data_IF_160071826722
#
_entry.id   IF_160071826722
#
_cell.length_a   1.000
_cell.length_b   1.000
_cell.length_c   1.000
_cell.angle_alpha   90.00
_cell.angle_beta   90.00
_cell.angle_gamma   90.00
#
_symmetry.space_group_name_H-M   'P 1'
#
loop_
_entity.id
_entity.type
_entity.pdbx_description
1 polymer ?
#
# COMPACT_ATOMS: atom_id res chain seq x y z
N UNK A 1 -2.88 -16.08 19.52
CA UNK A 1 -4.35 -16.87 19.34
C UNK A 1 -4.86 -17.48 18.55
N UNK A 2 -3.91 -18.46 17.59
CA UNK A 2 -4.12 -19.64 17.38
C UNK A 2 -3.97 -20.66 18.82
N UNK A 3 -2.68 -19.69 19.69
CA UNK A 3 -2.29 -20.40 20.82
C UNK A 3 -3.83 -20.91 21.96
N UNK A 4 -4.67 -19.33 22.29
CA UNK A 4 -5.43 -19.44 23.38
C UNK A 4 -6.47 -20.27 23.04
N UNK A 5 -7.18 -20.49 21.19
CA UNK A 5 -8.09 -21.55 21.24
C UNK A 5 -7.84 -22.94 20.87
N UNK A 6 -6.26 -23.21 20.98
CA UNK A 6 -5.53 -24.53 20.69
C UNK A 6 -5.97 -24.68 22.05
N UNK A 7 -5.59 -24.19 23.31
CA UNK A 7 -5.43 -23.98 24.57
C UNK A 7 -7.32 -24.59 25.11
N UNK A 8 -8.39 -24.51 24.67
CA UNK A 8 -9.29 -24.67 24.60
C UNK A 8 -10.04 -25.64 23.96
N UNK A 9 -9.23 -26.18 22.52
CA UNK A 9 -9.14 -27.42 21.82
C UNK A 9 -8.26 -28.29 22.36
N UNK A 10 -7.63 -28.32 23.31
CA UNK A 10 -6.73 -29.15 24.22
C UNK A 10 -6.80 -29.62 25.59
N UNK A 11 -7.95 -29.63 25.97
CA UNK A 11 -7.95 -29.90 27.95
C UNK A 11 -7.51 -31.50 27.73
N UNK A 12 -6.26 -31.21 28.73
CA UNK A 12 -5.28 -32.01 29.32
C UNK A 12 -5.50 -32.17 30.42
N UNK A 13 -5.64 -33.00 31.92
CA UNK A 13 -5.91 -33.13 33.08
C UNK A 13 -5.08 -34.25 33.57
N UNK A 14 -4.02 -34.54 34.24
CA UNK A 14 -3.38 -35.49 34.47
C UNK A 14 -3.81 -35.85 35.94
N UNK A 15 -4.88 -36.81 36.48
CA UNK A 15 -5.22 -37.21 37.28
C UNK A 15 -4.37 -38.69 37.72
N UNK A 16 -4.63 -39.28 39.28
CA UNK A 16 -3.95 -40.72 39.18
C UNK A 16 -4.51 -41.51 38.85
N UNK A 17 -5.38 -41.16 37.99
CA UNK A 17 -6.35 -42.34 37.14
C UNK A 17 -5.94 -42.42 35.35
N UNK A 18 -5.14 -41.39 35.36
CA UNK A 18 -4.82 -41.47 33.74
C UNK A 18 -4.72 -40.01 33.21
N UNK A 19 -4.48 -39.92 32.07
CA UNK A 19 -4.54 -38.53 31.15
C UNK A 19 -6.04 -38.41 30.94
N UNK A 20 -6.66 -37.76 31.38
CA UNK A 20 -8.26 -37.47 30.63
C UNK A 20 -7.87 -36.51 29.75
N UNK A 21 -8.61 -36.33 28.37
CA UNK A 21 -8.31 -36.02 27.07
C UNK A 21 -9.44 -35.12 26.52
N UNK A 22 -10.20 -33.94 27.05
CA UNK A 22 -11.02 -33.62 26.48
C UNK A 22 -11.03 -32.78 25.34
N UNK A 23 -10.87 -33.37 23.65
CA UNK A 23 -11.16 -33.17 22.82
C UNK A 23 -12.69 -32.30 22.45
N UNK A 24 -12.52 -30.86 22.08
CA UNK A 24 -13.61 -30.41 21.40
C UNK A 24 -13.21 -30.52 19.77
N UNK A 25 -14.95 -31.08 19.43
CA UNK A 25 -14.53 -31.33 17.90
C UNK A 25 -14.61 -30.29 17.20
N UNK A 26 -15.74 -29.10 17.74
CA UNK A 26 -15.46 -28.04 17.13
C UNK A 26 -14.81 -27.20 17.72
N UNK A 27 -14.02 -26.73 18.30
CA UNK A 27 -12.66 -26.09 18.46
C UNK A 27 -11.77 -26.57 17.43
N UNK A 28 -11.71 -28.15 17.15
CA UNK A 28 -10.88 -28.23 16.04
C UNK A 28 -11.22 -28.10 14.61
N UNK A 29 -12.55 -27.92 14.51
CA UNK A 29 -12.93 -27.19 13.28
C UNK A 29 -13.03 -26.04 12.78
N UNK A 30 -13.02 -24.80 14.37
CA UNK A 30 -13.04 -23.97 13.80
C UNK A 30 -11.42 -23.57 13.58
N UNK A 31 -10.33 -24.34 14.29
CA UNK A 31 -8.87 -24.15 14.08
C UNK A 31 -8.70 -24.47 12.63
N UNK A 32 -8.96 -25.49 12.15
CA UNK A 32 -8.82 -26.05 10.50
C UNK A 32 -9.36 -25.16 9.30
N UNK A 33 -10.95 -24.58 10.03
CA UNK A 33 -10.97 -23.33 9.17
C UNK A 33 -10.81 -21.95 8.84
N UNK A 34 -10.23 -21.88 10.12
CA UNK A 34 -9.46 -20.46 10.31
C UNK A 34 -8.12 -20.76 9.80
N UNK A 35 -6.90 -22.19 9.65
CA UNK A 35 -5.84 -21.95 8.89
C UNK A 35 -5.99 -22.25 7.19
N UNK A 36 -7.60 -23.25 7.00
CA UNK A 36 -7.72 -22.80 5.51
C UNK A 36 -8.16 -21.77 5.47
N UNK A 37 -8.48 -20.56 5.41
CA UNK A 37 -8.87 -19.29 5.75
C UNK A 37 -7.82 -18.32 5.56
N UNK A 38 -7.13 -18.86 6.47
CA UNK A 38 -5.61 -17.74 6.68
C UNK A 38 -4.95 -18.39 5.00
N UNK A 39 -4.42 -19.65 4.82
CA UNK A 39 -3.53 -19.84 3.61
C UNK A 39 -4.02 -19.28 2.49
N UNK A 40 -5.39 -19.47 2.11
CA UNK A 40 -6.26 -18.47 1.35
C UNK A 40 -5.95 -17.24 1.09
N UNK A 41 -5.64 -16.66 2.17
CA UNK A 41 -5.76 -15.06 2.31
C UNK A 41 -3.88 -15.05 2.17
N UNK A 42 -2.96 -15.89 2.46
CA UNK A 42 -1.57 -15.68 1.83
C UNK A 42 -1.52 -15.90 0.18
N UNK A 43 -1.97 -16.88 0.03
CA UNK A 43 -1.97 -17.48 -1.60
C UNK A 43 -2.60 -16.15 -2.48
N UNK A 44 -3.69 -15.43 -2.02
CA UNK A 44 -4.37 -14.63 -3.08
C UNK A 44 -3.63 -13.19 -2.91
N UNK A 45 -2.76 -12.94 -1.55
CA UNK A 45 -1.96 -11.79 -1.55
C UNK A 45 -0.88 -12.21 -2.59
N UNK A 46 0.03 -13.43 -2.14
CA UNK A 46 0.79 -14.30 -3.31
C UNK A 46 0.67 -13.69 -4.33
N UNK A 47 -0.10 -14.34 -5.07
CA UNK A 47 -0.95 -14.22 -6.00
C UNK A 47 -0.90 -12.63 -6.68
N UNK A 48 -1.24 -11.78 -5.66
CA UNK A 48 -1.68 -10.38 -6.34
C UNK A 48 -0.30 -9.52 -6.46
N UNK A 49 0.66 -10.32 -5.67
CA UNK A 49 1.98 -9.89 -5.51
C UNK A 49 3.08 -9.85 -6.94
N UNK A 50 2.50 -11.35 -6.85
CA UNK A 50 3.28 -11.82 -9.00
C UNK A 50 2.21 -10.73 -9.57
N UNK A 51 1.02 -10.39 -9.74
CA UNK A 51 0.44 -10.13 -10.69
C UNK A 51 0.95 -8.05 -10.71
N UNK A 52 0.78 -7.40 -9.42
CA UNK A 52 1.53 -6.12 -9.68
C UNK A 52 2.29 -5.97 -9.57
N UNK A 53 3.48 -7.15 -9.43
CA UNK A 53 4.93 -7.26 -9.88
C UNK A 53 5.44 -7.68 -11.15
N UNK A 54 4.42 -7.66 -12.00
CA UNK A 54 4.61 -8.39 -13.80
C UNK A 54 4.08 -7.01 -14.55
N UNK A 55 3.50 -6.42 -13.89
CA UNK A 55 2.23 -5.28 -14.49
C UNK A 55 3.44 -4.20 -15.22
N UNK A 56 3.07 -3.31 -16.47
CA UNK A 56 1.31 -4.05 -17.46
C UNK A 56 1.47 -4.59 -18.20
N UNK A 57 2.84 -5.86 -18.00
CA UNK A 57 2.88 -7.23 -18.51
C UNK A 57 1.79 -8.23 -18.39
N UNK A 58 1.51 -9.27 -18.31
CA UNK A 58 0.63 -10.41 -17.68
C UNK A 58 1.33 -12.03 -17.44
N UNK A 59 0.77 -12.85 -17.38
CA UNK A 59 1.15 -14.38 -17.03
C UNK A 59 1.06 -14.80 -18.40
N UNK A 60 -0.24 -14.23 -19.19
CA UNK A 60 -0.88 -14.42 -20.16
C UNK A 60 0.11 -14.61 -21.56
N UNK A 61 0.80 -12.92 -21.29
CA UNK A 61 1.50 -12.47 -22.04
C UNK A 61 3.42 -13.62 -21.46
N UNK A 62 3.23 -14.05 -20.69
CA UNK A 62 4.47 -14.69 -20.15
C UNK A 62 4.35 -16.20 -20.90
N UNK A 63 3.40 -16.65 -21.13
CA UNK A 63 2.83 -18.06 -21.93
C UNK A 63 3.06 -17.79 -23.34
N UNK A 64 2.52 -16.33 -24.07
CA UNK A 64 2.74 -16.38 -25.34
C UNK A 64 4.01 -16.07 -25.77
N UNK A 65 5.04 -14.74 -24.74
CA UNK A 65 6.35 -14.69 -25.38
C UNK A 65 7.47 -16.13 -25.14
N UNK A 66 7.01 -17.24 -24.26
CA UNK A 66 7.90 -18.35 -24.41
C UNK A 66 7.37 -19.13 -25.46
N UNK A 67 6.03 -19.59 -25.32
CA UNK A 67 5.87 -20.21 -26.35
C UNK A 67 6.01 -19.93 -27.84
N UNK A 68 5.70 -18.62 -28.24
CA UNK A 68 6.15 -18.24 -29.90
C UNK A 68 7.57 -18.29 -29.79
N UNK A 69 8.68 -18.02 -28.71
CA UNK A 69 10.06 -18.22 -28.88
C UNK A 69 10.34 -19.72 -28.92
N UNK A 70 10.04 -20.79 -27.97
CA UNK A 70 9.94 -22.01 -28.47
C UNK A 70 9.59 -22.63 -29.68
N UNK A 71 8.54 -22.12 -30.51
CA UNK A 71 7.60 -22.57 -31.40
C UNK A 71 9.01 -22.23 -32.64
N UNK A 72 9.19 -20.74 -32.65
CA UNK A 72 10.16 -20.20 -33.66
C UNK A 72 11.70 -20.80 -33.73
N UNK A 73 12.16 -21.33 -32.63
CA UNK A 73 13.51 -22.25 -32.44
C UNK A 73 13.02 -23.45 -33.03
N UNK A 74 12.24 -23.81 -32.66
CA UNK A 74 11.95 -26.01 -33.26
C UNK A 74 11.94 -25.59 -34.34
N UNK A 75 10.72 -24.27 -35.18
CA UNK A 75 10.69 -24.75 -37.01
C UNK A 75 12.09 -24.03 -37.60
N UNK A 76 12.85 -23.19 -37.00
CA UNK A 76 14.14 -22.92 -37.62
C UNK A 76 15.51 -24.09 -36.98
N UNK A 77 15.12 -25.12 -36.24
CA UNK A 77 16.12 -25.91 -35.76
C UNK A 77 17.44 -25.51 -35.22
N UNK A 78 16.71 -24.43 -34.41
CA UNK A 78 17.93 -23.40 -33.69
C UNK A 78 18.03 -23.73 -32.07
N UNK A 79 18.97 -23.80 -31.91
CA UNK A 79 19.02 -23.97 -29.97
C UNK A 79 17.93 -22.86 -29.23
N UNK A 80 17.30 -23.09 -28.29
CA UNK A 80 16.74 -22.28 -28.02
C UNK A 80 17.21 -22.07 -26.24
N UNK A 81 18.35 -22.84 -25.95
CA UNK A 81 18.85 -22.46 -25.11
C UNK A 81 20.07 -21.27 -25.22
N UNK A 82 20.27 -20.85 -26.70
CA UNK A 82 21.79 -20.10 -27.21
C UNK A 82 22.74 -20.97 -26.79
N UNK A 83 23.15 -22.26 -26.56
CA UNK A 83 24.25 -22.28 -25.48
C UNK A 83 25.05 -21.78 -24.60
N UNK A 84 23.72 -21.14 -23.68
CA UNK A 84 23.94 -20.68 -22.36
C UNK A 84 23.80 -22.19 -21.34
N UNK A 85 22.86 -23.41 -21.27
CA UNK A 85 23.38 -24.23 -20.52
C UNK A 85 24.63 -25.19 -20.77
N UNK A 86 25.23 -25.49 -21.96
CA UNK A 86 26.34 -26.14 -21.79
C UNK A 86 27.69 -25.01 -21.69
N UNK A 87 27.57 -23.81 -21.62
CA UNK A 87 28.67 -22.45 -20.88
C UNK A 87 28.36 -23.25 -19.29
N UNK A 88 27.03 -22.56 -18.71
CA UNK A 88 27.12 -22.93 -17.53
C UNK A 88 27.37 -24.75 -16.97
N UNK A 89 27.55 -25.79 -17.73
CA UNK A 89 27.77 -27.26 -17.42
C UNK A 89 29.41 -27.48 -17.03
N UNK A 90 29.92 -26.47 -18.25
CA UNK A 90 31.82 -26.19 -17.56
C UNK A 90 32.02 -25.75 -16.26
N UNK A 91 31.03 -25.11 -15.64
CA UNK A 91 31.12 -24.76 -13.87
C UNK A 91 30.45 -25.55 -13.22
N UNK A 92 29.31 -26.35 -13.60
CA UNK A 92 28.52 -27.21 -12.45
C UNK A 92 27.91 -28.23 -13.58
N UNK A 93 28.08 -29.56 -12.78
CA UNK A 93 27.53 -31.10 -13.44
C UNK A 93 26.78 -31.47 -13.51
N UNK A 94 25.68 -30.06 -14.94
CA UNK A 94 24.41 -30.43 -15.00
C UNK A 94 24.14 -31.58 -16.12
N UNK A 95 25.35 -31.84 -16.97
CA UNK A 95 24.81 -33.13 -17.82
C UNK A 95 24.59 -34.51 -16.84
N UNK A 96 25.06 -34.53 -15.63
CA UNK A 96 24.95 -36.41 -15.10
C UNK A 96 23.46 -36.34 -14.33
N UNK A 97 22.38 -35.11 -14.49
CA UNK A 97 20.64 -35.02 -13.78
C UNK A 97 20.17 -34.52 -15.07
N UNK A 98 20.29 -34.21 -16.20
CA UNK A 98 19.69 -33.72 -17.34
C UNK A 98 19.85 -33.95 -18.57
N UNK A 99 19.01 -34.23 -19.71
CA UNK A 99 19.21 -35.09 -20.96
C UNK A 99 19.90 -33.74 -21.48
N UNK A 100 19.81 -33.84 -22.66
CA UNK A 100 20.35 -32.85 -23.65
C UNK A 100 18.91 -31.76 -24.38
N UNK A 101 17.81 -32.50 -24.44
CA UNK A 101 16.66 -32.14 -24.75
C UNK A 101 16.22 -31.52 -23.55
N UNK A 102 15.85 -32.12 -22.40
CA UNK A 102 15.35 -31.29 -20.99
C UNK A 102 16.02 -29.87 -20.82
N UNK A 103 17.55 -30.30 -21.34
CA UNK A 103 18.37 -28.98 -21.06
C UNK A 103 17.72 -27.55 -21.93
N UNK A 104 17.61 -28.08 -23.08
CA UNK A 104 17.78 -27.19 -24.61
C UNK A 104 15.90 -26.60 -24.18
N UNK A 105 15.49 -27.45 -23.32
CA UNK A 105 13.81 -27.12 -22.86
C UNK A 105 13.91 -26.12 -21.79
N UNK A 106 14.68 -25.96 -21.24
CA UNK A 106 14.54 -25.46 -19.85
C UNK A 106 15.54 -24.40 -19.93
N UNK A 107 16.64 -23.70 -20.97
CA UNK A 107 17.40 -23.03 -21.41
C UNK A 107 16.85 -22.47 -21.96
N UNK A 108 15.54 -22.72 -23.23
CA UNK A 108 15.03 -21.96 -23.78
C UNK A 108 13.07 -21.13 -22.95
N UNK A 109 12.97 -21.63 -22.04
CA UNK A 109 12.21 -21.23 -21.17
C UNK A 109 12.87 -20.26 -20.55
N UNK A 110 13.95 -20.32 -19.60
CA UNK A 110 14.69 -19.31 -19.23
C UNK A 110 15.47 -18.15 -20.33
N UNK A 111 15.80 -18.48 -21.75
CA UNK A 111 15.91 -16.77 -22.42
C UNK A 111 14.30 -16.49 -22.80
N UNK A 112 13.02 -17.32 -22.87
CA UNK A 112 11.86 -16.46 -22.88
C UNK A 112 11.68 -15.74 -21.93
N UNK A 113 12.06 -16.56 -20.92
CA UNK A 113 11.53 -15.90 -19.48
C UNK A 113 12.07 -14.10 -19.54
N UNK A 114 13.29 -14.09 -19.95
CA UNK A 114 14.49 -13.03 -20.14
C UNK A 114 13.89 -11.99 -20.73
N UNK A 115 13.05 -12.53 -21.81
CA UNK A 115 12.95 -11.88 -23.14
C UNK A 115 11.49 -11.32 -22.79
N UNK A 116 10.76 -12.13 -22.01
CA UNK A 116 9.34 -11.53 -21.18
C UNK A 116 9.69 -10.49 -20.19
N UNK A 117 10.65 -10.49 -19.36
CA UNK A 117 11.47 -9.64 -18.56
C UNK A 117 11.34 -8.42 -19.27
N UNK A 118 12.21 -8.39 -19.98
CA UNK A 118 12.74 -7.12 -21.02
C UNK A 118 11.84 -6.53 -21.39
N UNK A 119 10.75 -7.15 -22.07
CA UNK A 119 9.40 -6.04 -22.62
C UNK A 119 8.98 -5.47 -21.32
N UNK A 120 8.88 -6.50 -20.42
CA UNK A 120 7.60 -5.31 -19.42
C UNK A 120 8.55 -4.18 -18.76
N UNK A 121 10.11 -4.15 -18.89
CA UNK A 121 11.30 -3.46 -18.30
C UNK A 121 11.23 -2.24 -19.10
N UNK A 122 10.97 -2.52 -20.51
CA UNK A 122 10.65 -1.58 -21.49
C UNK A 122 8.85 -0.82 -21.62
N UNK A 123 8.28 -1.54 -21.55
CA UNK A 123 6.49 -1.23 -21.66
C UNK A 123 6.93 -0.32 -20.04
N UNK A 124 7.35 -0.29 -19.08
CA UNK A 124 7.39 0.12 -17.75
C UNK A 124 7.78 1.52 -17.62
N UNK A 125 9.17 1.45 -18.47
CA UNK A 125 10.04 3.01 -18.72
C UNK A 125 9.23 3.64 -19.36
N UNK A 126 8.36 3.20 -20.57
CA UNK A 126 7.69 4.10 -21.65
C UNK A 126 6.77 4.39 -20.88
N UNK A 127 6.06 3.31 -19.98
CA UNK A 127 4.73 4.06 -19.12
C UNK A 127 5.01 5.40 -18.23
N UNK A 128 6.22 5.08 -17.90
CA UNK A 128 7.04 6.14 -16.81
C UNK A 128 7.19 7.64 -17.57
N UNK A 129 8.36 7.16 -18.76
CA UNK A 129 8.31 8.59 -19.43
C UNK A 129 6.98 9.28 -19.89
N UNK A 130 6.04 8.46 -20.10
CA UNK A 130 4.59 9.58 -20.72
C UNK A 130 3.99 9.79 -19.38
N UNK A 131 4.25 9.19 -18.12
CA UNK A 131 3.48 9.84 -17.10
C UNK A 131 4.37 10.71 -16.74
N UNK A 132 5.30 11.37 -16.91
CA UNK A 132 6.78 12.18 -16.36
C UNK A 132 6.52 13.57 -17.73
N UNK A 133 5.48 13.69 -18.46
CA UNK A 133 4.64 14.84 -19.16
C UNK A 133 3.31 15.18 -18.58
N UNK A 134 4.08 16.82 -18.24
CA UNK A 134 2.58 17.25 -17.31
C UNK A 134 2.29 18.61 -18.19
N UNK A 135 2.88 18.75 -19.41
CA UNK A 135 1.72 19.86 -19.93
C UNK A 135 0.29 19.65 -20.65
N UNK A 136 -0.34 18.41 -19.75
CA UNK A 136 -1.64 18.37 -19.80
C UNK A 136 -2.56 19.50 -18.34
N UNK A 137 -1.19 19.45 -17.45
CA UNK A 137 -2.03 20.29 -16.10
C UNK A 137 -2.28 22.09 -16.27
N UNK A 138 -1.24 22.65 -17.60
CA UNK A 138 -1.30 23.56 -17.86
C UNK A 138 -2.63 24.12 -18.65
N UNK A 139 -3.54 23.16 -19.09
CA UNK A 139 -4.76 23.54 -20.66
C UNK A 139 -5.74 23.66 -19.46
N UNK A 140 -6.52 24.81 -20.61
CA UNK A 140 -7.55 25.40 -19.70
C UNK A 140 -8.65 24.23 -19.86
N UNK A 141 -9.45 24.32 -19.13
CA UNK A 141 -10.61 23.51 -18.75
C UNK A 141 -11.25 23.21 -19.84
N UNK A 142 -12.01 22.36 -20.31
CA UNK A 142 -12.83 22.24 -21.85
C UNK A 142 -12.19 22.37 -22.56
N UNK A 143 -10.64 22.25 -23.35
CA UNK A 143 -10.09 22.64 -24.42
C UNK A 143 -9.15 21.47 -24.34
N UNK A 144 -9.09 20.07 -25.07
CA UNK A 144 -7.95 19.39 -25.03
C UNK A 144 -6.91 19.38 -26.46
N UNK A 145 -5.47 19.11 -26.45
CA UNK A 145 -5.46 19.71 -27.43
C UNK A 145 -5.23 18.22 -28.50
N UNK A 146 -4.14 18.01 -29.95
CA UNK A 146 -4.70 16.52 -30.13
C UNK A 146 -3.25 16.15 -29.91
N UNK A 147 -2.24 17.17 -29.35
CA UNK A 147 -1.20 16.13 -28.81
C UNK A 147 -1.28 15.78 -27.24
N UNK A 148 -2.34 16.06 -26.66
CA UNK A 148 -2.84 15.44 -25.00
C UNK A 148 -3.71 14.03 -25.21
N UNK A 149 -4.71 14.63 -26.34
CA UNK A 149 -5.15 13.61 -26.97
C UNK A 149 -4.67 12.22 -27.46
N UNK A 150 -3.30 12.46 -27.92
CA UNK A 150 -2.92 11.57 -28.32
C UNK A 150 -2.15 10.92 -27.62
N UNK A 151 -1.62 11.68 -26.41
CA UNK A 151 -0.86 11.05 -24.94
C UNK A 151 -2.16 10.31 -24.26
N UNK A 152 -2.81 10.64 -24.00
CA UNK A 152 -3.76 9.86 -23.51
C UNK A 152 -4.18 8.36 -23.85
N UNK A 153 -3.91 8.52 -25.14
CA UNK A 153 -4.22 7.54 -25.73
C UNK A 153 -3.14 6.43 -25.50
N UNK A 154 -2.16 6.90 -25.86
CA UNK A 154 -0.72 6.00 -25.33
C UNK A 154 -0.44 5.57 -24.17
N UNK A 155 -1.02 6.91 -23.04
CA UNK A 155 -1.12 6.41 -21.31
C UNK A 155 -2.05 5.05 -21.29
N UNK A 156 -3.28 5.16 -22.33
CA UNK A 156 -4.08 3.77 -21.90
C UNK A 156 -3.80 2.84 -22.40
N UNK A 157 -3.03 2.96 -23.43
CA UNK A 157 -2.38 1.16 -24.06
C UNK A 157 -1.33 0.93 -23.30
N UNK A 158 -0.43 1.71 -22.79
CA UNK A 158 0.61 1.15 -21.63
C UNK A 158 0.50 0.29 -20.22
N UNK A 159 -0.76 1.84 -20.13
CA UNK A 159 -1.54 0.96 -18.66
C UNK A 159 -2.05 -0.78 -19.03
N UNK A 160 -1.79 -1.42 -19.54
CA UNK A 160 -2.16 -2.46 -19.82
C UNK A 160 -4.02 -2.61 -19.61
N UNK A 161 -4.57 -3.98 -19.08
CA UNK A 161 -5.94 -4.58 -18.68
C UNK A 161 -5.46 -4.89 -16.90
N UNK A 162 -7.14 -4.10 -16.52
CA UNK A 162 -7.45 -4.50 -15.56
C UNK A 162 -6.97 -4.61 -14.26
N UNK A 163 -5.92 -2.93 -14.10
CA UNK A 163 -5.02 -2.55 -13.03
C UNK A 163 -5.85 -3.19 -11.82
N UNK A 164 -4.87 -3.63 -10.84
CA UNK A 164 -4.79 -3.51 -9.35
C UNK A 164 -4.60 -2.20 -8.19
N UNK A 165 -4.76 -2.22 -7.52
CA UNK A 165 -4.02 -1.44 -6.33
C UNK A 165 -3.25 -0.86 -6.64
N UNK A 166 -2.17 -1.62 -6.58
CA UNK A 166 -0.47 -1.63 -6.07
C UNK A 166 0.11 -1.59 -7.66
N UNK A 167 -0.92 -1.58 -9.08
CA UNK A 167 -0.22 -2.25 -10.43
C UNK A 167 0.84 -0.90 -10.41
N UNK A 168 0.41 0.77 -10.50
CA UNK A 168 1.19 1.09 -11.30
C UNK A 168 2.55 1.67 -10.17
N UNK A 169 2.22 1.42 -8.89
CA UNK A 169 3.46 1.76 -8.21
C UNK A 169 5.01 1.70 -8.41
N UNK A 170 5.59 0.69 -9.79
CA UNK A 170 6.61 0.65 -10.33
C UNK A 170 6.85 1.17 -11.63
N UNK A 171 5.66 1.82 -11.95
CA UNK A 171 5.61 2.45 -13.07
C UNK A 171 5.59 4.21 -12.91
N UNK A 172 5.04 4.30 -11.93
CA UNK A 172 5.02 6.01 -11.12
C UNK A 172 6.62 6.53 -11.31
N UNK A 173 6.58 7.68 -11.97
CA UNK A 173 7.61 9.03 -12.43
C UNK A 173 8.18 9.36 -10.87
N UNK A 174 9.70 9.35 -10.61
CA UNK A 174 10.32 10.10 -9.50
C UNK A 174 9.56 11.40 -9.08
N UNK A 175 9.31 11.82 -8.31
CA UNK A 175 8.92 13.62 -7.74
C UNK A 175 10.45 14.19 -8.46
N UNK A 176 9.61 15.13 -9.35
CA UNK A 176 11.03 16.17 -9.63
C UNK A 176 11.38 17.09 -9.06
N UNK A 177 12.89 17.42 -9.15
CA UNK A 177 13.04 18.33 -8.29
C UNK A 177 13.30 19.50 -9.11
N UNK A 178 12.45 20.51 -8.71
CA UNK A 178 12.42 21.98 -9.27
C UNK A 178 14.32 22.95 -9.64
N UNK A 179 14.21 23.72 -10.48
CA UNK A 179 15.81 24.55 -10.67
C UNK A 179 15.74 25.29 -8.98
N UNK A 180 16.60 25.64 -8.76
CA UNK A 180 16.93 26.89 -7.41
C UNK A 180 16.14 28.26 -7.79
N UNK A 181 16.73 28.13 -9.42
CA UNK A 181 15.95 29.71 -10.13
C UNK A 181 14.66 29.98 -10.02
N UNK A 182 13.95 28.48 -10.50
CA UNK A 182 12.52 28.89 -10.63
C UNK A 182 12.04 28.47 -9.56
N UNK A 183 12.40 27.96 -8.34
CA UNK A 183 11.58 28.29 -6.63
C UNK A 183 12.19 29.59 -6.31
N UNK A 184 13.45 29.84 -6.30
CA UNK A 184 13.19 31.51 -5.70
C UNK A 184 12.84 32.58 -7.04
N UNK A 185 12.41 32.32 -7.93
CA UNK A 185 11.71 33.15 -8.65
C UNK A 185 9.97 33.09 -8.03
N UNK A 186 9.43 31.84 -8.55
CA UNK A 186 8.18 31.50 -7.33
C UNK A 186 8.15 31.99 -5.94
N UNK A 187 9.06 31.55 -5.75
CA UNK A 187 8.98 32.06 -3.99
C UNK A 187 8.63 33.93 -3.55
N UNK A 188 9.73 34.41 -4.58
CA UNK A 188 9.69 36.03 -4.45
C UNK A 188 8.20 36.58 -5.32
N UNK A 189 7.48 36.02 -6.44
CA UNK A 189 6.23 36.16 -6.49
C UNK A 189 5.38 35.96 -5.48
N UNK A 190 5.31 34.68 -4.69
CA UNK A 190 4.43 34.62 -3.95
C UNK A 190 4.48 35.55 -2.40
N UNK A 191 5.61 36.25 -2.20
CA UNK A 191 6.39 36.78 -1.08
C UNK A 191 5.68 37.99 -1.18
N UNK A 192 5.70 38.98 -2.61
CA UNK A 192 5.66 40.07 -2.85
C UNK A 192 3.86 40.75 -2.31
N UNK A 193 3.02 40.47 -2.52
CA UNK A 193 1.69 40.41 -1.85
C UNK A 193 1.90 40.95 -0.30
N UNK A 194 3.05 39.96 0.27
CA UNK A 194 3.18 40.34 1.87
C UNK A 194 4.12 41.29 2.41
N UNK A 195 4.68 41.57 1.50
CA UNK A 195 5.46 42.87 1.88
C UNK A 195 5.87 44.11 1.31
N UNK A 196 6.34 45.15 2.18
CA UNK A 196 6.69 46.12 1.92
C UNK A 196 7.39 46.04 0.54
N UNK A 197 8.12 47.83 -0.22
CA UNK A 197 9.05 47.74 -1.15
C UNK A 197 10.60 46.99 -0.96
N UNK A 198 10.62 48.40 0.41
CA UNK A 198 12.09 47.88 1.10
C UNK A 198 12.51 46.43 1.54
N UNK A 199 11.35 45.75 1.93
CA UNK A 199 11.67 44.49 2.41
C UNK A 199 11.86 43.69 1.57
N UNK A 200 11.03 43.43 0.08
CA UNK A 200 10.94 43.06 -1.17
C UNK A 200 12.49 43.11 -1.56
N UNK A 201 12.72 44.48 -1.68
CA UNK A 201 14.13 44.06 -2.22
C UNK A 201 15.26 43.82 -1.14
N UNK A 202 15.20 43.60 -0.14
CA UNK A 202 16.35 42.93 0.70
C UNK A 202 15.96 41.60 0.46
N UNK A 203 14.66 40.85 0.27
CA UNK A 203 14.39 39.58 0.01
C UNK A 203 15.23 39.30 -1.44
N UNK A 204 14.64 39.65 -2.38
CA UNK A 204 15.28 39.80 -3.76
C UNK A 204 16.72 39.45 -3.87
N UNK A 205 17.25 40.55 -2.82
CA UNK A 205 19.21 40.56 -2.69
C UNK A 205 19.55 38.93 -2.20
N UNK A 206 18.65 38.28 -0.89
CA UNK A 206 18.99 36.98 -0.33
C UNK A 206 18.92 35.98 -1.27
N UNK A 207 17.78 36.17 -1.83
CA UNK A 207 17.29 35.36 -3.23
C UNK A 207 18.40 35.05 -3.84
N UNK A 208 18.76 36.03 -4.60
CA UNK A 208 19.98 36.04 -5.39
C UNK A 208 21.25 35.62 -4.87
N UNK A 209 21.45 36.07 -3.59
CA UNK A 209 22.67 35.58 -2.92
C UNK A 209 22.79 33.90 -2.79
N UNK A 210 21.35 33.49 -2.49
CA UNK A 210 20.99 32.03 -2.07
C UNK A 210 21.32 31.21 -3.60
N UNK A 211 20.68 31.55 -4.46
CA UNK A 211 20.83 31.25 -5.82
C UNK A 211 22.29 31.22 -6.00
N UNK A 212 23.03 32.01 -6.21
CA UNK A 212 24.86 31.72 -6.38
C UNK A 212 25.40 31.47 -5.22
N UNK A 213 25.15 31.06 -3.97
CA UNK A 213 26.37 30.72 -3.19
C UNK A 213 25.48 29.25 -3.33
N UNK A 214 24.76 29.00 -1.71
CA UNK A 214 24.02 27.95 -1.16
C UNK A 214 23.14 27.30 -1.52
N UNK A 215 22.50 27.50 -2.49
CA UNK A 215 21.91 26.92 -3.39
C UNK A 215 22.02 25.92 -4.15
N UNK A 216 22.73 26.42 -4.96
CA UNK A 216 23.48 24.86 -5.64
C UNK A 216 23.81 24.15 -5.45
N UNK A 217 24.43 24.22 -3.92
CA UNK A 217 25.21 23.04 -3.00
C UNK A 217 23.96 22.06 -2.54
N UNK A 218 23.26 22.65 -2.04
CA UNK A 218 22.43 21.71 -1.51
C UNK A 218 21.18 21.32 -2.23
N UNK A 219 20.99 21.95 -3.27
CA UNK A 219 20.23 21.23 -4.81
C UNK A 219 21.39 20.06 -5.22
N UNK A 220 22.53 20.13 -5.04
CA UNK A 220 23.27 19.38 -5.29
C UNK A 220 23.18 17.81 -4.76
N UNK A 221 23.37 17.85 -3.54
CA UNK A 221 22.45 16.75 -2.44
C UNK A 221 21.17 16.64 -2.48
N UNK A 222 20.11 17.72 -3.11
CA UNK A 222 18.47 17.13 -2.89
C UNK A 222 18.44 15.98 -4.19
N UNK A 223 19.52 16.42 -5.33
CA UNK A 223 19.54 15.87 -6.86
C UNK A 223 19.28 14.33 -6.13
N UNK A 224 21.10 14.16 -5.73
CA UNK A 224 21.80 13.19 -5.47
C UNK A 224 20.26 12.08 -4.63
N UNK A 225 19.64 12.62 -3.48
CA UNK A 225 18.72 11.66 -2.74
C UNK A 225 17.56 11.86 -3.46
N UNK A 226 17.19 12.73 -4.68
CA UNK A 226 16.20 11.74 -5.72
C UNK A 226 16.33 10.73 -6.57
N UNK A 227 17.82 10.70 -6.57
CA UNK A 227 18.09 9.31 -7.45
C UNK A 227 17.81 7.95 -7.10
N UNK A 228 18.02 8.19 -5.04
CA UNK A 228 17.79 6.85 -4.64
C UNK A 228 16.61 6.73 -4.04
N UNK A 229 15.81 7.42 -4.20
CA UNK A 229 14.53 7.88 -3.20
C UNK A 229 13.18 7.83 -4.76
N UNK A 230 12.11 7.11 -4.60
CA UNK A 230 10.98 7.63 -5.63
C UNK A 230 9.99 9.27 -4.96
N UNK A 231 10.43 9.35 -3.98
CA UNK A 231 9.90 10.82 -4.23
C UNK A 231 10.90 11.45 -2.68
N UNK A 232 11.82 12.30 -2.90
CA UNK A 232 12.79 12.86 -2.47
C UNK A 232 12.09 13.58 -0.86
N UNK A 233 10.94 14.14 -0.74
CA UNK A 233 10.18 14.92 0.64
C UNK A 233 9.50 13.77 1.50
N UNK A 234 9.03 12.82 0.83
CA UNK A 234 8.11 11.80 1.60
C UNK A 234 8.48 11.39 3.40
N UNK A 235 10.03 10.79 3.46
CA UNK A 235 10.47 10.97 4.63
C UNK A 235 10.15 12.34 5.11
N UNK A 236 11.16 13.22 4.61
CA UNK A 236 11.33 14.49 5.84
C UNK A 236 9.99 14.93 6.02
N UNK A 237 8.69 15.33 5.20
CA UNK A 237 7.27 15.74 5.60
C UNK A 237 6.90 15.05 6.33
N UNK A 238 6.37 13.52 6.59
CA UNK A 238 6.45 12.58 7.60
C UNK A 238 7.22 12.95 9.09
N UNK A 239 8.29 13.08 8.92
CA UNK A 239 9.37 13.38 9.80
C UNK A 239 9.10 15.05 10.66
N UNK A 240 9.67 15.89 9.98
CA UNK A 240 9.33 17.46 10.59
C UNK A 240 8.01 17.62 10.10
N UNK A 241 7.45 17.41 9.52
CA UNK A 241 5.87 18.17 9.92
C UNK A 241 4.66 17.79 10.26
N UNK A 242 4.86 16.10 10.43
CA UNK A 242 3.89 15.50 11.37
C UNK A 242 4.86 14.76 12.49
N UNK A 243 5.63 14.00 12.56
CA UNK A 243 6.06 13.48 13.98
C UNK A 243 7.04 14.11 14.37
N UNK A 244 7.62 15.00 14.14
CA UNK A 244 8.08 16.16 15.36
C UNK A 244 7.34 17.36 15.74
N UNK A 245 6.26 17.42 15.23
CA UNK A 245 5.42 18.66 15.91
C UNK A 245 4.70 17.89 17.03
N UNK A 246 5.78 19.58 18.31
CA UNK A 246 4.79 18.69 19.41
C UNK A 246 3.48 19.28 19.43
N UNK A 247 2.72 20.11 19.10
CA UNK A 247 1.35 21.12 19.18
C UNK A 247 0.61 20.20 19.27
N UNK A 248 -0.57 20.14 20.14
CA UNK A 248 -1.53 18.91 19.96
C UNK A 248 -2.14 18.38 19.17
N UNK A 249 -2.40 17.50 18.30
CA UNK A 249 -2.59 16.62 16.89
C UNK A 249 -4.04 17.10 16.89
N UNK A 250 -4.81 16.89 17.92
CA UNK A 250 -6.39 16.76 17.87
C UNK A 250 -7.01 18.11 17.46
N UNK A 251 -6.29 19.23 17.43
CA UNK A 251 -7.09 20.03 16.99
C UNK A 251 -6.12 21.04 15.91
N UNK A 252 -4.74 20.68 15.95
CA UNK A 252 -4.31 21.09 14.78
C UNK A 252 -3.59 20.57 13.79
N UNK A 253 -3.95 19.13 13.56
CA UNK A 253 -3.31 18.24 12.60
C UNK A 253 -4.53 17.34 11.99
N UNK A 254 -5.63 16.37 12.92
CA UNK A 254 -6.70 15.83 12.67
C UNK A 254 -7.64 16.68 12.02
N UNK A 255 -8.10 15.39 11.02
CA UNK A 255 -9.44 15.74 10.25
C UNK A 255 -9.93 14.97 10.52
N UNK A 256 -11.41 15.53 10.13
CA UNK A 256 -12.39 14.39 10.35
C UNK A 256 -13.60 14.86 8.90
N UNK A 257 -14.06 13.37 8.17
CA UNK A 257 -15.45 14.16 7.80
C UNK A 257 -16.71 12.80 7.97
N UNK A 258 -17.65 13.88 8.25
CA UNK A 258 -19.01 13.44 8.51
C UNK A 258 -19.83 12.70 7.33
N UNK A 259 -20.39 11.79 7.54
CA UNK A 259 -21.24 10.85 6.59
C UNK A 259 -22.25 11.32 6.01
N UNK A 260 -23.18 10.89 5.31
CA UNK A 260 -24.08 11.76 4.41
C UNK A 260 -25.42 12.36 5.47
N UNK A 261 -25.13 13.85 5.15
CA UNK A 261 -25.85 14.35 5.65
C UNK A 261 -27.43 14.32 5.86
N UNK A 262 -28.00 13.73 4.49
CA UNK A 262 -29.01 13.27 4.06
C UNK A 262 -29.93 12.34 3.81
N UNK A 263 -29.55 11.23 4.61
CA UNK A 263 -29.09 10.04 4.43
C UNK A 263 -29.25 8.97 6.06
N UNK A 264 -29.77 9.06 6.62
CA UNK A 264 -29.95 8.47 7.97
C UNK A 264 -30.86 7.07 7.99
N UNK A 265 -30.22 6.02 7.60
CA UNK A 265 -31.17 4.50 7.25
C UNK A 265 -31.68 3.81 8.20
N UNK A 266 -31.34 4.29 9.96
CA UNK A 266 -31.83 3.73 10.91
C UNK A 266 -31.07 5.01 12.02
N UNK A 267 -32.47 4.78 12.84
CA UNK A 267 -32.13 5.84 14.36
C UNK A 267 -31.67 4.79 15.46
N UNK A 268 -31.42 3.73 15.38
CA UNK A 268 -30.71 3.12 16.10
C UNK A 268 -29.43 3.09 16.37
N UNK A 269 -28.30 3.73 17.12
CA UNK A 269 -27.14 3.64 17.40
C UNK A 269 -26.38 2.32 16.94
N UNK A 270 -26.86 1.21 17.93
CA UNK A 270 -26.37 -0.35 17.59
C UNK A 270 -26.51 -0.51 16.34
N UNK A 271 -27.36 -0.67 15.42
CA UNK A 271 -27.90 -1.07 14.30
C UNK A 271 -26.71 -0.13 13.16
N UNK A 272 -26.96 1.03 13.42
CA UNK A 272 -26.15 1.59 12.82
C UNK A 272 -24.59 1.24 12.73
N UNK A 273 -23.84 1.28 13.81
CA UNK A 273 -22.48 1.26 14.00
C UNK A 273 -22.28 -0.42 13.44
N UNK A 274 -23.32 -1.41 13.99
CA UNK A 274 -23.49 -2.78 13.03
C UNK A 274 -22.96 -2.89 11.70
N UNK A 275 -23.55 -2.13 11.02
CA UNK A 275 -23.53 -1.95 9.50
C UNK A 275 -22.26 -0.91 8.56
N UNK A 276 -22.14 -0.26 9.41
CA UNK A 276 -21.16 0.62 9.19
C UNK A 276 -19.44 0.69 9.70
N UNK A 277 -19.65 -0.45 10.64
CA UNK A 277 -18.23 -1.40 10.72
C UNK A 277 -18.22 -2.31 10.04
N UNK A 278 -19.22 -3.32 9.91
CA UNK A 278 -18.85 -4.35 8.65
C UNK A 278 -18.48 -3.99 7.30
N UNK A 279 -19.44 -2.77 6.68
CA UNK A 279 -18.52 -1.79 5.87
C UNK A 279 -17.44 -1.44 5.27
N UNK A 280 -17.17 -1.06 6.71
CA UNK A 280 -15.68 -0.83 6.91
C UNK A 280 -14.77 -2.23 6.84
N UNK A 281 -14.97 -3.78 7.60
CA UNK A 281 -14.63 -4.25 7.31
C UNK A 281 -14.54 -5.10 5.69
N UNK A 282 -15.61 -4.86 5.13
CA UNK A 282 -15.18 -5.25 3.83
C UNK A 282 -14.51 -4.25 2.65
N UNK A 283 -14.55 -3.30 3.52
CA UNK A 283 -13.85 -2.39 2.46
C UNK A 283 -12.05 -3.03 2.44
N UNK A 284 -11.90 -2.68 3.83
CA UNK A 284 -10.34 -3.19 3.96
C UNK A 284 -10.37 -4.79 3.50
N UNK A 285 -11.35 -5.71 3.72
CA UNK A 285 -10.77 -7.11 2.88
C UNK A 285 -10.43 -6.54 1.74
N UNK A 286 -11.19 -5.47 1.11
CA UNK A 286 -10.63 -5.89 -0.72
C UNK A 286 -9.52 -5.02 -0.51
N UNK A 287 -8.80 -3.79 0.15
CA UNK A 287 -7.90 -3.63 0.55
C UNK A 287 -6.74 -4.35 0.99
N UNK A 288 -6.54 -5.16 1.57
CA UNK A 288 -5.60 -6.38 1.71
C UNK A 288 -5.38 -7.48 0.95
N UNK A 289 -6.39 -6.92 -0.21
CA UNK A 289 -6.69 -8.33 -1.47
C UNK A 289 -6.08 -7.36 -2.52
N UNK A 290 -6.06 -5.89 -2.62
CA UNK A 290 -5.55 -5.21 -3.47
C UNK A 290 -6.40 -5.17 -4.52
N UNK A 291 -7.48 -5.24 -4.17
CA UNK A 291 -8.85 -5.73 -5.19
C UNK A 291 -9.65 -3.88 -5.46
N UNK A 292 -8.98 -2.69 -4.80
CA UNK A 292 -10.00 -1.57 -4.97
C UNK A 292 -9.08 -1.20 -6.59
N UNK A 293 -10.13 -0.67 -7.48
CA UNK A 293 -9.29 -0.27 -8.16
C UNK A 293 -7.84 1.32 -8.24
N UNK A 294 -7.17 0.99 -8.99
CA UNK A 294 -6.29 2.62 -8.59
C UNK A 294 -7.38 3.91 -8.48
N UNK A 295 -6.90 4.88 -7.66
CA UNK A 295 -7.14 6.49 -8.09
C UNK A 295 -6.79 6.60 -9.54
N UNK A 296 -7.30 7.22 -10.61
CA UNK A 296 -7.14 7.91 -11.88
C UNK A 296 -7.76 8.86 -11.96
N UNK A 297 -6.64 9.97 -12.27
CA UNK A 297 -6.93 11.02 -12.28
C UNK A 297 -7.31 11.31 -14.20
N UNK A 298 -8.36 12.13 -14.64
CA UNK A 298 -9.22 12.31 -15.88
C UNK A 298 -9.29 10.48 -16.17
N UNK A 299 -9.16 9.57 -15.54
CA UNK A 299 -9.76 8.47 -15.91
C UNK A 299 -8.38 7.76 -16.46
N UNK A 300 -7.49 8.16 -16.43
CA UNK A 300 -6.37 8.15 -17.49
C UNK A 300 -4.97 8.45 -16.75
N UNK A 301 -4.64 8.70 -15.39
CA UNK A 301 -3.40 9.16 -14.84
C UNK A 301 -3.61 8.15 -13.90
N UNK A 302 -2.78 7.37 -13.28
CA UNK A 302 -2.98 7.00 -11.97
C UNK A 302 -2.43 7.39 -11.07
N UNK A 303 -2.37 7.81 -9.67
CA UNK A 303 -1.93 8.00 -8.29
C UNK A 303 -1.25 7.07 -7.46
N UNK A 304 -0.62 7.17 -6.53
CA UNK A 304 0.16 6.92 -5.97
C UNK A 304 -0.72 5.97 -5.12
N UNK A 305 -0.86 4.91 -4.91
CA UNK A 305 -1.35 4.30 -3.48
C UNK A 305 -1.13 3.50 -1.93
N UNK A 306 0.29 4.55 -2.30
CA UNK A 306 1.01 3.39 -0.92
C UNK A 306 0.36 4.14 0.44
N UNK A 307 -0.41 5.07 0.74
CA UNK A 307 -0.58 5.48 1.95
C UNK A 307 -2.03 4.49 1.98
N UNK A 308 -2.80 4.07 1.35
CA UNK A 308 -3.77 3.11 1.58
C UNK A 308 -3.05 1.58 2.46
N UNK A 309 -1.93 1.53 2.60
CA UNK A 309 -1.06 0.67 3.53
C UNK A 309 -1.32 0.53 4.56
N UNK A 310 -1.12 2.20 5.12
CA UNK A 310 -1.50 2.57 6.15
C UNK A 310 -3.01 3.02 6.76
N UNK A 311 -4.02 2.86 6.29
CA UNK A 311 -5.20 3.29 6.54
C UNK A 311 -5.78 2.30 7.44
N UNK A 312 -5.37 1.04 8.22
CA UNK A 312 -5.65 -0.06 8.97
C UNK A 312 -4.65 -0.50 9.85
N UNK A 313 -5.16 -0.72 11.19
CA UNK A 313 -4.02 -1.49 11.85
C UNK A 313 -2.51 -0.30 12.17
N UNK A 314 -3.10 1.17 11.97
CA UNK A 314 -1.72 2.14 12.01
C UNK A 314 -2.13 2.65 13.16
N UNK A 315 -1.05 3.16 14.15
CA UNK A 315 -1.08 4.06 15.38
C UNK A 315 0.20 5.00 15.33
N UNK A 316 -0.02 6.20 16.12
CA UNK A 316 0.87 7.09 15.99
C UNK A 316 1.40 6.70 17.60
N UNK A 317 2.21 6.73 17.94
CA UNK A 317 2.81 6.56 19.41
C UNK A 317 3.64 7.44 19.60
N UNK A 318 3.14 8.51 20.69
CA UNK A 318 3.95 9.36 21.15
C UNK A 318 5.69 9.05 21.26
N UNK A 319 6.75 10.10 21.27
CA UNK A 319 8.08 9.87 21.47
C UNK A 319 8.78 11.07 21.99
N UNK A 320 9.29 11.42 22.76
CA UNK A 320 10.09 12.72 22.90
C UNK A 320 10.15 13.44 22.21
N UNK A 321 11.01 13.00 21.51
CA UNK A 321 11.28 14.09 20.21
C UNK A 321 10.63 14.13 19.23
N UNK A 322 10.63 12.77 18.69
CA UNK A 322 9.72 12.23 17.50
C UNK A 322 8.55 11.01 17.48
N UNK A 323 7.80 11.41 17.19
CA UNK A 323 6.38 10.58 17.35
C UNK A 323 7.23 9.43 15.83
N UNK A 324 6.03 8.21 16.52
CA UNK A 324 6.45 6.53 15.47
C UNK A 324 5.40 6.23 15.06
N UNK A 325 5.27 6.12 13.84
CA UNK A 325 4.15 5.17 13.32
C UNK A 325 4.40 3.62 13.40
N UNK A 326 3.16 3.24 14.03
CA UNK A 326 3.38 1.65 14.71
C UNK A 326 2.39 0.95 13.52
N UNK A 327 2.51 -0.11 12.95
CA UNK A 327 1.90 -0.80 12.18
C UNK A 327 1.85 -2.20 12.39
N UNK A 328 0.49 -2.42 12.91
CA UNK A 328 0.18 -3.84 13.62
C UNK A 328 -0.19 -5.08 11.95
N UNK A 329 0.71 -5.84 12.25
CA UNK A 329 0.12 -6.40 10.95
C UNK A 329 -0.80 -7.70 10.93
N UNK A 330 -2.05 -7.82 10.75
CA UNK A 330 -2.94 -9.00 10.92
C UNK A 330 -3.97 -8.95 12.33
N UNK A 331 -4.06 -7.71 12.62
CA UNK A 331 -5.25 -7.62 13.69
C UNK A 331 -6.27 -8.03 12.85
N UNK A 332 -7.27 -8.81 14.37
CA UNK A 332 -8.73 -9.48 14.05
C UNK A 332 -9.46 -8.68 14.67
N UNK A 333 -9.42 -7.59 15.63
CA UNK A 333 -10.62 -7.12 16.72
C UNK A 333 -10.47 -5.90 16.10
N UNK A 334 -11.58 -4.84 16.82
CA UNK A 334 -11.28 -3.47 16.58
C UNK A 334 -11.55 -3.27 18.14
N UNK A 335 -10.94 -1.63 18.26
CA UNK A 335 -11.45 -1.04 19.83
C UNK A 335 -12.72 -0.34 19.50
N UNK A 336 -13.48 -0.78 20.57
CA UNK A 336 -14.62 0.42 20.64
C UNK A 336 -14.50 1.35 22.19
N UNK A 337 -14.83 2.61 22.53
CA UNK A 337 -14.43 3.34 23.36
C UNK A 337 -15.79 3.36 23.94
N UNK A 338 -16.47 3.69 24.89
CA UNK A 338 -17.65 4.01 25.49
C UNK A 338 -17.65 4.12 26.95
N UNK A 339 -18.15 5.45 27.63
CA UNK A 339 -18.10 6.23 28.48
C UNK A 339 -16.79 5.83 29.73
N UNK A 340 -15.86 6.13 28.41
CA UNK A 340 -14.64 6.30 29.90
C UNK A 340 -13.64 4.48 29.25
N UNK A 341 -14.29 3.83 28.93
CA UNK A 341 -14.19 1.88 28.66
C UNK A 341 -13.51 1.77 27.21
N UNK A 342 -12.35 1.18 27.28
CA UNK A 342 -12.26 0.52 25.75
C UNK A 342 -12.28 -0.87 25.93
N UNK A 343 -13.34 -1.34 24.86
CA UNK A 343 -13.62 -2.69 24.97
C UNK A 343 -13.09 -3.14 23.32
N UNK A 344 -12.31 -4.82 23.57
CA UNK A 344 -11.74 -5.47 22.45
C UNK A 344 -12.20 -5.95 21.90
N UNK A 345 -13.08 -5.81 20.31
CA UNK A 345 -14.20 -6.72 19.76
C UNK A 345 -13.58 -7.63 19.03
N UNK A 346 -13.60 -8.38 19.12
CA UNK A 346 -13.59 -9.09 17.64
C UNK A 346 -14.30 -9.65 16.71
N UNK A 347 -13.93 -8.95 15.12
CA UNK A 347 -14.73 -9.25 14.28
C UNK A 347 -14.65 -10.81 12.86
N UNK A 348 -14.26 -11.40 13.61
CA UNK A 348 -13.96 -13.00 12.74
C UNK A 348 -14.55 -13.95 13.86
N UNK A 349 -15.17 -14.98 13.55
CA UNK A 349 -15.68 -16.13 13.81
C UNK A 349 -15.36 -17.39 12.87
N UNK A 350 -15.06 -18.34 13.10
CA UNK A 350 -14.79 -19.29 12.23
C UNK A 350 -13.88 -18.82 11.14
N UNK A 351 -13.09 -18.21 11.23
CA UNK A 351 -12.54 -17.82 9.64
C UNK A 351 -13.80 -16.61 8.77
N UNK A 352 -14.92 -16.51 9.33
CA UNK A 352 -15.89 -15.35 8.40
C UNK A 352 -15.60 -14.55 9.52
N UNK A 353 -15.56 -13.05 8.75
CA UNK A 353 -16.31 -12.08 8.88
C UNK A 353 -17.57 -11.84 10.09
N UNK A 354 -17.60 -11.40 10.85
CA UNK A 354 -18.90 -11.41 11.67
C UNK A 354 -20.14 -10.35 10.96
N UNK A 355 -21.28 -10.53 10.69
CA UNK A 355 -22.13 -10.16 10.10
C UNK A 355 -22.70 -8.98 10.83
N UNK A 356 -23.70 -8.51 9.93
CA UNK A 356 -24.05 -6.86 10.85
C UNK A 356 -24.95 -6.55 12.19
N UNK A 357 -25.97 -8.07 12.46
CA UNK A 357 -26.53 -8.42 13.43
C UNK A 357 -25.83 -8.79 14.50
N UNK A 358 -24.80 -9.59 13.95
CA UNK A 358 -23.69 -10.26 15.02
C UNK A 358 -22.94 -9.22 16.01
N UNK A 359 -22.08 -8.05 14.81
CA UNK A 359 -21.26 -6.92 15.59
C UNK A 359 -22.71 -5.88 16.23
N UNK A 360 -24.19 -5.63 15.84
CA UNK A 360 -24.74 -4.61 16.22
C UNK A 360 -25.00 -5.69 17.83
N UNK A 361 -25.53 -6.71 18.18
CA UNK A 361 -25.66 -7.21 19.20
C UNK A 361 -24.29 -7.01 20.21
N UNK A 362 -23.01 -7.14 19.55
CA UNK A 362 -21.71 -6.68 20.40
C UNK A 362 -21.87 -5.40 20.90
N UNK A 363 -22.71 -4.45 20.09
CA UNK A 363 -22.44 -2.87 20.20
C UNK A 363 -23.56 -2.73 21.54
N UNK A 364 -24.70 -3.73 21.10
CA UNK A 364 -25.86 -3.29 22.37
C UNK A 364 -25.72 -3.96 23.43
N UNK A 365 -24.47 -4.92 23.18
CA UNK A 365 -24.01 -5.30 24.83
C UNK A 365 -22.66 -4.04 25.66
N UNK A 366 -22.32 -3.81 25.09
CA UNK A 366 -21.28 -2.24 25.00
C UNK A 366 -21.91 -1.32 25.04
N UNK A 367 -23.19 -1.17 24.85
CA UNK A 367 -24.19 0.21 25.30
C UNK A 367 -25.00 -0.05 26.41
N UNK A 368 -25.44 -1.12 26.56
CA UNK A 368 -26.19 -2.05 27.91
C UNK A 368 -25.03 -2.26 29.36
N UNK A 369 -23.59 -1.68 28.80
CA UNK A 369 -22.89 -2.44 30.10
C UNK A 369 -22.92 -0.90 31.29
N UNK A 370 -22.91 -1.25 32.41
CA UNK A 370 -23.02 -0.29 33.19
C UNK A 370 -22.12 -0.43 34.42
N UNK A 371 -21.06 -1.34 34.11
CA UNK A 371 -20.07 -1.55 35.22
C UNK A 371 -18.58 -0.08 34.61
N UNK A 372 -18.33 0.22 36.09
CA UNK A 372 -17.35 1.45 36.43
C UNK A 372 -15.87 1.35 35.51
N UNK A 373 -15.52 2.15 34.76
CA UNK A 373 -13.96 2.39 34.38
C UNK A 373 -12.85 1.95 35.52
N UNK A 374 -12.05 0.77 34.60
CA UNK A 374 -11.06 0.77 35.92
C UNK A 374 -9.96 2.20 36.50
N UNK A 375 -9.52 1.90 37.23
CA UNK A 375 -8.82 2.95 37.61
C UNK A 375 -8.00 3.86 36.79
N UNK A 376 -8.46 5.33 36.74
CA UNK A 376 -7.50 5.82 35.52
C UNK A 376 -8.29 5.55 33.54
N UNK A 377 -8.85 4.78 34.08
CA UNK A 377 -9.07 4.26 32.32
C UNK A 377 -9.87 5.58 31.68
N UNK A 378 -10.40 5.92 32.25
CA UNK A 378 -11.86 7.15 32.41
C UNK A 378 -10.89 8.48 31.10
N UNK A 379 -9.32 8.70 31.75
CA UNK A 379 -8.77 9.89 31.55
C UNK A 379 -7.87 8.94 29.73
N UNK A 380 -7.59 8.05 29.99
CA UNK A 380 -7.07 7.46 28.95
C UNK A 380 -7.03 8.09 27.60
N UNK A 381 -8.39 8.37 27.32
CA UNK A 381 -8.66 9.04 26.08
C UNK A 381 -8.17 10.03 25.84
N UNK A 382 -7.91 11.17 26.82
CA UNK A 382 -7.85 12.57 27.28
C UNK A 382 -5.94 12.49 26.95
N UNK A 383 -5.00 11.55 27.16
CA UNK A 383 -3.55 11.59 26.99
C UNK A 383 -3.27 11.98 25.71
N UNK A 384 -3.93 11.63 24.55
CA UNK A 384 -3.32 11.83 22.95
C UNK A 384 -3.53 13.03 22.58
N UNK A 385 -4.65 13.88 23.55
CA UNK A 385 -4.84 14.97 23.11
C UNK A 385 -3.90 16.03 23.72
N UNK A 386 -3.09 15.83 24.61
CA UNK A 386 -2.22 16.44 25.04
C UNK A 386 -0.94 17.09 23.98
N UNK A 387 0.23 18.01 24.35
CA UNK A 387 1.25 17.98 23.82
C UNK A 387 2.05 16.50 23.64
N UNK A 388 2.80 17.05 22.91
CA UNK A 388 3.59 15.71 22.48
C UNK A 388 5.08 15.17 22.51
#
# INVERSE_FOLDING_TARGET
MAEAHQAVAFQFTVGPDGIDLQLSHEALRQIYLSGLHSWKKRFIRFKNGVMTGVYPGSPGGFMIVVVSYMSYNRYYQLDPSRGILTKLGEYLPISQYMSSDSQKVVGGVLVGTGLWVSIIMVMRNVLKSLLSWHGWMSQRHGSVSYSTHLWMILVKIFSGRKPMLYSFQNSLPRLPVPSVKDTCRRYLESVRPLMEDEQFERMKGLAKDFEKNLGPRLQWYLKLKSWWTSNYVSDWWEEYIYLRGRSPIMVNSNYYAMDFLYVFPTSIQAARAGNAIHAIMLYRRKLDRAQIKPLMLLHTIPMCSSQYERMFNTSRVPGVDTDTLVHVNESKHIVVYHKGRFYKVWMFYGGRLLLPREIEQQMERILADTSEPSAGEEKLAALPVTSR
#
